data_IF_097750663392
#
_entry.id   IF_097750663392
#
_cell.length_a   1.000
_cell.length_b   1.000
_cell.length_c   1.000
_cell.angle_alpha   90.00
_cell.angle_beta   90.00
_cell.angle_gamma   90.00
#
_symmetry.space_group_name_H-M   'P 1'
#
loop_
_entity.id
_entity.type
_entity.pdbx_description
1 polymer ?
#
# COMPACT_ATOMS: atom_id res chain seq x y z
N UNK A 1 19.32 6.67 -11.69
CA UNK A 1 18.80 5.60 -11.08
C UNK A 1 17.29 5.25 -11.57
N UNK A 2 16.88 4.28 -11.89
CA UNK A 2 15.42 4.18 -12.11
C UNK A 2 14.72 4.00 -10.74
N UNK A 3 13.71 5.21 -10.76
CA UNK A 3 12.63 4.64 -9.48
C UNK A 3 12.38 3.67 -8.98
N UNK A 4 12.06 2.92 -8.48
CA UNK A 4 11.51 1.31 -7.71
C UNK A 4 9.94 1.56 -7.58
N UNK A 5 8.84 1.51 -7.77
CA UNK A 5 7.67 0.96 -7.35
C UNK A 5 7.62 0.04 -6.89
N UNK A 6 6.70 -0.37 -5.33
CA UNK A 6 7.16 -1.50 -4.71
C UNK A 6 5.53 -1.94 -4.07
N UNK A 7 5.62 -3.59 -4.25
CA UNK A 7 3.93 -3.77 -3.53
C UNK A 7 4.58 -4.92 -2.88
N UNK A 8 4.29 -4.97 -1.54
CA UNK A 8 4.68 -6.43 -0.36
C UNK A 8 2.95 -6.85 -0.18
N UNK A 9 3.06 -8.66 0.18
CA UNK A 9 1.97 -9.17 -0.12
C UNK A 9 0.98 -9.96 -0.80
N UNK A 10 0.35 -10.26 -0.67
CA UNK A 10 -0.42 -11.60 -2.25
C UNK A 10 -0.55 -11.11 -3.61
N UNK A 11 -0.62 -10.79 -4.20
CA UNK A 11 -1.02 -10.25 -5.86
C UNK A 11 -2.43 -11.25 -5.94
N UNK A 12 -3.70 -11.02 -5.51
CA UNK A 12 -4.49 -11.99 -5.55
C UNK A 12 -5.97 -11.26 -5.95
N UNK A 13 -7.13 -12.16 -6.21
CA UNK A 13 -8.42 -11.52 -6.28
C UNK A 13 -8.52 -9.91 -5.77
N UNK A 14 -8.16 -9.68 -4.73
CA UNK A 14 -8.08 -8.02 -4.06
C UNK A 14 -7.71 -7.27 -4.67
N UNK A 15 -6.29 -7.48 -5.68
CA UNK A 15 -5.61 -6.94 -6.44
C UNK A 15 -6.60 -6.14 -7.96
N UNK A 16 -6.25 -5.49 -8.18
CA UNK A 16 -6.88 -4.56 -9.27
C UNK A 16 -5.97 -4.57 -10.77
N UNK A 17 -6.23 -5.99 -11.62
CA UNK A 17 -5.06 -6.17 -12.22
C UNK A 17 -4.59 -5.47 -13.35
N UNK A 18 -5.78 -4.84 -13.81
CA UNK A 18 -5.97 -3.88 -14.97
C UNK A 18 -5.52 -2.35 -14.98
N UNK A 19 -5.74 -2.19 -13.21
CA UNK A 19 -4.63 -0.67 -12.89
C UNK A 19 -3.60 -1.28 -12.72
N UNK A 20 -3.26 -2.44 -12.52
CA UNK A 20 -1.82 -2.79 -12.21
C UNK A 20 -1.04 -3.36 -13.69
N UNK A 21 -2.09 -3.18 -14.80
CA UNK A 21 -1.05 -3.19 -16.14
C UNK A 21 -0.90 -1.75 -16.67
N UNK A 22 -1.92 -0.58 -16.23
CA UNK A 22 -2.02 0.71 -17.40
C UNK A 22 -0.55 0.88 -16.25
N UNK A 23 -0.74 1.04 -15.09
CA UNK A 23 0.74 1.88 -14.38
C UNK A 23 2.04 1.10 -14.76
N UNK A 24 1.75 -0.22 -15.09
CA UNK A 24 3.36 -0.87 -15.66
C UNK A 24 3.52 -0.65 -17.24
N UNK A 25 2.51 0.04 -17.79
CA UNK A 25 2.59 0.55 -18.70
C UNK A 25 2.47 2.10 -19.33
N UNK A 26 2.01 2.54 -18.50
CA UNK A 26 2.33 4.11 -18.14
C UNK A 26 4.14 4.28 -17.80
N UNK A 27 3.82 3.84 -16.70
CA UNK A 27 5.28 3.96 -16.06
C UNK A 27 7.09 2.77 -16.94
N UNK A 28 7.02 3.40 -17.87
CA UNK A 28 7.97 2.56 -18.77
C UNK A 28 9.38 2.88 -18.11
N UNK A 29 9.97 4.22 -17.77
CA UNK A 29 10.68 4.56 -16.87
C UNK A 29 11.18 4.32 -15.47
N UNK A 30 10.27 3.70 -15.06
CA UNK A 30 10.15 3.19 -13.16
C UNK A 30 10.22 1.47 -12.98
N UNK A 31 10.78 0.65 -12.41
CA UNK A 31 10.92 -0.62 -11.93
C UNK A 31 10.00 -0.66 -10.94
N UNK A 32 8.79 -2.16 -11.70
CA UNK A 32 8.28 -2.24 -10.39
C UNK A 32 8.76 -3.41 -9.67
N UNK A 33 8.38 -3.50 -8.81
CA UNK A 33 8.73 -4.76 -7.88
C UNK A 33 7.75 -5.22 -6.91
N UNK A 34 7.02 -6.63 -7.58
CA UNK A 34 6.38 -7.23 -6.47
C UNK A 34 6.78 -8.78 -5.50
N UNK A 35 6.32 -8.10 -4.35
CA UNK A 35 6.98 -9.30 -3.18
C UNK A 35 6.20 -9.89 -3.00
N UNK A 36 6.05 -11.22 -3.12
CA UNK A 36 4.48 -11.72 -2.40
C UNK A 36 4.41 -13.03 -3.37
N UNK A 37 3.72 -13.82 -2.95
CA UNK A 37 2.51 -14.72 -4.05
C UNK A 37 1.98 -14.41 -4.76
N UNK A 38 1.47 -14.80 -6.10
CA UNK A 38 1.16 -14.04 -7.61
C UNK A 38 0.07 -15.49 -7.71
N UNK A 39 -1.26 -14.80 -7.78
CA UNK A 39 -2.14 -15.39 -8.95
C UNK A 39 -1.72 -15.44 -10.24
N UNK A 40 -0.84 -16.67 -10.56
CA UNK A 40 0.28 -16.48 -11.57
C UNK A 40 -0.90 -16.34 -13.01
N UNK A 41 -2.23 -16.61 -12.85
CA UNK A 41 -2.76 -16.95 -14.30
C UNK A 41 -3.32 -15.51 -14.86
N UNK A 42 -3.92 -14.52 -13.93
CA UNK A 42 -4.43 -13.83 -13.90
C UNK A 42 -3.43 -12.52 -14.14
N UNK A 43 -2.23 -12.82 -13.94
CA UNK A 43 -1.00 -12.32 -14.32
C UNK A 43 -0.32 -12.32 -15.17
N UNK A 44 -0.30 -13.71 -16.11
CA UNK A 44 0.24 -14.15 -17.35
C UNK A 44 -1.22 -13.71 -18.74
N UNK A 45 -2.03 -13.40 -17.90
CA UNK A 45 -3.02 -12.97 -18.56
C UNK A 45 -3.21 -11.83 -19.15
N UNK A 46 -2.69 -11.07 -18.32
CA UNK A 46 -2.69 -9.42 -18.33
C UNK A 46 -1.34 -9.01 -19.04
N UNK A 47 -0.11 -10.63 -18.85
CA UNK A 47 0.58 -9.89 -19.95
C UNK A 47 2.10 -9.10 -18.78
N UNK A 48 1.85 -8.03 -18.26
CA UNK A 48 2.57 -7.50 -17.52
C UNK A 48 4.20 -8.35 -16.77
N UNK A 49 3.69 -9.89 -16.36
CA UNK A 49 5.46 -10.49 -15.97
C UNK A 49 6.10 -10.22 -17.04
N UNK A 50 5.74 -9.93 -18.54
CA UNK A 50 6.60 -10.19 -19.87
C UNK A 50 7.60 -9.38 -19.41
N UNK A 51 7.32 -7.58 -19.10
CA UNK A 51 7.72 -6.61 -19.26
C UNK A 51 9.28 -6.53 -18.47
N UNK A 52 9.83 -5.86 -19.31
CA UNK A 52 11.16 -5.79 -18.71
C UNK A 52 11.54 -5.11 -17.11
N UNK A 53 10.59 -4.39 -17.40
CA UNK A 53 10.70 -3.29 -15.66
C UNK A 53 9.96 -4.03 -14.72
N UNK A 54 9.52 -5.03 -14.75
CA UNK A 54 8.52 -5.48 -13.86
C UNK A 54 8.91 -6.97 -13.62
N UNK A 55 9.01 -6.77 -12.14
CA UNK A 55 9.38 -8.06 -10.96
C UNK A 55 8.74 -8.71 -10.29
N UNK A 56 8.66 -9.96 -10.21
CA UNK A 56 7.67 -10.59 -8.81
C UNK A 56 9.39 -11.49 -8.11
N UNK A 57 9.31 -11.00 -7.36
CA UNK A 57 10.05 -11.52 -6.22
C UNK A 57 9.57 -13.00 -5.61
N UNK A 58 8.42 -13.11 -5.68
CA UNK A 58 8.12 -14.60 -5.04
C UNK A 58 7.72 -14.31 -3.47
N UNK A 59 7.44 -15.48 -2.85
CA UNK A 59 6.73 -15.30 -1.26
C UNK A 59 8.57 -15.15 -0.53
N UNK A 60 8.32 -14.32 0.76
CA UNK A 60 9.25 -13.73 1.11
C UNK A 60 8.93 -13.95 3.29
N UNK A 61 9.63 -14.33 3.60
CA UNK A 61 9.20 -14.17 5.07
C UNK A 61 9.26 -13.00 5.37
N UNK A 62 8.37 -12.42 6.30
CA UNK A 62 8.03 -11.14 6.77
C UNK A 62 9.52 -10.65 7.41
N UNK A 63 10.73 -11.30 8.17
CA UNK A 63 11.68 -10.49 8.34
C UNK A 63 13.02 -9.97 7.48
N UNK A 64 11.95 -10.74 5.98
CA UNK A 64 13.07 -10.60 5.07
C UNK A 64 12.34 -9.16 4.00
N UNK A 65 10.91 -8.88 3.94
CA UNK A 65 10.20 -7.40 3.82
C UNK A 65 11.10 -6.13 4.18
N UNK A 66 11.70 -5.80 5.25
CA UNK A 66 12.17 -4.60 5.22
C UNK A 66 13.28 -4.66 4.43
N UNK A 67 14.13 -5.35 3.98
CA UNK A 67 15.30 -5.42 2.84
C UNK A 67 14.68 -5.12 1.33
N UNK A 68 13.76 -5.36 1.06
CA UNK A 68 13.17 -5.21 -0.44
C UNK A 68 12.24 -3.82 -0.32
N UNK A 69 11.90 -3.37 0.85
CA UNK A 69 10.83 -2.26 1.03
C UNK A 69 12.11 -0.80 1.35
N UNK A 70 13.09 -1.21 2.11
CA UNK A 70 14.52 0.03 1.67
C UNK A 70 14.79 0.55 0.79
N UNK A 71 14.40 0.15 -0.40
CA UNK A 71 15.07 0.01 -1.88
C UNK A 71 13.96 0.58 -2.66
N UNK A 72 12.38 0.63 -2.31
CA UNK A 72 11.01 1.07 -2.97
C UNK A 72 11.29 2.55 -2.90
N UNK A 73 11.03 3.30 -3.59
CA UNK A 73 10.85 4.88 -3.78
C UNK A 73 9.27 4.94 -3.47
N UNK A 74 8.85 4.68 -3.80
CA UNK A 74 7.24 4.65 -3.27
C UNK A 74 6.21 3.23 -3.56
N UNK A 75 5.99 3.04 -2.70
CA UNK A 75 4.59 1.50 -2.94
C UNK A 75 3.43 2.11 -2.82
N UNK A 76 2.81 1.02 -2.79
CA UNK A 76 1.22 1.10 -3.79
C UNK A 76 0.46 0.13 -3.44
N UNK A 77 -1.09 0.27 -3.35
CA UNK A 77 -2.02 -0.56 -3.22
C UNK A 77 -3.28 -0.64 -3.89
N UNK A 78 -2.80 -1.10 -5.34
CA UNK A 78 -3.89 -1.41 -5.74
C UNK A 78 -4.93 -2.20 -6.42
N UNK A 79 -6.03 -1.52 -5.22
CA UNK A 79 -7.03 -2.79 -4.75
C UNK A 79 -8.12 -2.41 -5.40
N UNK A 80 -9.40 -3.07 -5.93
CA UNK A 80 -10.11 -3.30 -6.28
C UNK A 80 -11.30 -2.52 -5.78
N UNK A 81 -12.42 -1.64 -6.10
CA UNK A 81 -13.39 -0.93 -5.64
C UNK A 81 -14.55 -2.01 -5.44
N UNK A 82 -14.82 -2.75 -4.60
CA UNK A 82 -15.65 -3.78 -4.37
C UNK A 82 -16.04 -3.88 -3.03
N UNK A 83 -17.59 -4.75 -2.70
CA UNK A 83 -18.12 -5.22 -1.46
C UNK A 83 -17.29 -5.32 -0.27
N UNK A 84 -16.15 -6.48 -1.19
CA UNK A 84 -15.33 -7.37 -0.15
C UNK A 84 -14.01 -6.11 0.35
N UNK A 85 -13.75 -5.39 -0.91
CA UNK A 85 -12.48 -4.49 -0.42
C UNK A 85 -12.79 -3.31 0.49
N UNK A 86 -14.19 -2.99 0.18
CA UNK A 86 -14.65 -1.74 0.92
C UNK A 86 -14.61 -1.97 2.48
N UNK A 87 -14.97 -3.06 3.04
CA UNK A 87 -14.57 -3.35 4.42
C UNK A 87 -13.04 -4.23 5.13
N UNK A 88 -12.01 -3.73 4.11
CA UNK A 88 -10.87 -4.26 4.17
C UNK A 88 -10.24 -2.76 5.19
N UNK A 89 -9.91 -3.18 6.83
CA UNK A 89 -8.61 -2.24 7.09
C UNK A 89 -7.59 -3.01 6.48
N UNK A 90 -6.63 -1.95 6.22
CA UNK A 90 -5.22 -2.11 5.26
C UNK A 90 -4.36 -2.31 5.62
N UNK A 91 -3.43 -3.69 6.94
CA UNK A 91 -2.77 -3.45 7.71
C UNK A 91 -1.53 -3.19 7.05
N UNK A 92 -1.33 -3.09 5.41
CA UNK A 92 -0.33 -3.00 4.59
C UNK A 92 0.30 -1.50 4.50
N UNK A 93 -0.88 -0.47 4.80
CA UNK A 93 -0.49 0.79 4.81
C UNK A 93 0.34 1.75 5.96
N UNK A 94 -0.32 0.78 7.57
CA UNK A 94 0.54 0.75 8.53
C UNK A 94 2.07 0.76 8.47
N UNK A 95 2.08 -0.94 7.85
CA UNK A 95 3.93 -0.96 7.54
C UNK A 95 4.52 -0.36 6.65
N UNK A 96 3.73 0.04 5.60
CA UNK A 96 4.69 1.31 4.87
C UNK A 96 4.59 2.67 4.91
N UNK A 97 3.86 3.20 6.07
CA UNK A 97 3.66 4.35 6.61
C UNK A 97 5.02 4.54 7.78
N UNK A 98 5.23 3.54 8.48
CA UNK A 98 5.91 2.89 9.83
C UNK A 98 7.35 2.83 9.17
N UNK A 99 7.75 2.38 7.81
CA UNK A 99 8.91 2.67 6.90
C UNK A 99 9.18 4.08 6.54
N UNK A 100 8.36 5.13 6.36
CA UNK A 100 8.36 6.43 6.18
C UNK A 100 8.01 6.37 4.71
N UNK A 101 7.60 5.06 3.67
CA UNK A 101 7.42 5.52 2.15
C UNK A 101 6.63 6.03 1.95
N UNK A 102 6.65 6.82 1.07
CA UNK A 102 5.20 7.59 0.41
C UNK A 102 4.51 6.44 -0.31
N UNK A 103 3.01 6.18 -0.20
CA UNK A 103 2.10 5.13 -0.46
C UNK A 103 0.90 6.14 -1.12
N UNK A 104 0.65 5.37 -2.32
CA UNK A 104 -0.31 5.48 -3.59
C UNK A 104 -1.41 4.36 -3.03
N UNK A 105 -2.64 4.23 -3.38
CA UNK A 105 -4.00 3.43 -3.05
C UNK A 105 -4.91 3.86 -3.37
N UNK A 106 -5.62 2.83 -3.84
CA UNK A 106 -6.82 3.06 -4.32
C UNK A 106 -7.85 3.73 -3.22
N UNK A 107 -9.16 3.80 -3.67
CA UNK A 107 -10.24 4.56 -2.46
C UNK A 107 -11.04 3.63 -2.62
N UNK A 108 -9.99 2.20 -2.05
CA UNK A 108 -11.50 0.93 -1.85
C UNK A 108 -12.43 1.01 -0.60
N UNK A 109 -11.81 1.36 0.30
CA UNK A 109 -12.46 1.72 1.38
C UNK A 109 -12.47 3.11 2.24
N UNK A 110 -13.06 3.38 2.84
CA UNK A 110 -13.60 4.77 4.00
C UNK A 110 -11.82 4.53 4.91
N UNK A 111 -11.82 3.48 5.41
CA UNK A 111 -10.55 3.36 6.26
C UNK A 111 -9.13 3.94 5.12
N UNK A 112 -8.97 3.44 4.40
CA UNK A 112 -7.82 4.10 3.39
C UNK A 112 -7.60 5.28 3.33
N UNK A 113 -9.12 6.01 2.96
CA UNK A 113 -9.13 7.27 3.05
C UNK A 113 -8.93 8.26 4.31
N UNK A 114 -8.82 7.16 5.56
CA UNK A 114 -8.28 8.38 6.54
C UNK A 114 -7.30 8.58 6.55
N UNK A 115 -6.16 8.33 5.50
CA UNK A 115 -4.62 8.07 5.90
C UNK A 115 -4.68 9.31 4.21
N UNK A 116 -5.80 9.90 3.68
CA UNK A 116 -5.23 10.85 2.94
C UNK A 116 -4.71 12.24 3.28
N UNK A 117 -4.02 12.37 4.54
CA UNK A 117 -3.35 13.38 5.03
C UNK A 117 -1.51 13.39 4.84
N UNK A 118 -1.48 11.98 4.98
CA UNK A 118 0.13 11.25 4.58
C UNK A 118 -0.01 10.43 3.84
N UNK A 119 -0.77 9.89 2.55
CA UNK A 119 -1.02 8.66 1.77
C UNK A 119 -1.34 9.71 0.30
N UNK A 120 -1.39 9.37 -0.35
CA UNK A 120 -2.03 9.71 -1.86
C UNK A 120 -3.06 8.72 -2.13
N UNK A 121 -4.08 9.22 -2.30
CA UNK A 121 -5.53 8.53 -2.48
C UNK A 121 -6.16 8.57 -3.85
N UNK A 122 -6.23 7.81 -4.95
CA UNK A 122 -6.97 7.97 -6.15
C UNK A 122 -8.05 7.47 -6.23
N UNK A 123 -8.84 8.17 -7.28
CA UNK A 123 -10.41 7.88 -7.75
C UNK A 123 -9.97 7.66 -9.08
N UNK A 124 -9.09 7.30 -10.09
CA UNK A 124 -9.56 6.51 -11.35
C UNK A 124 -7.98 6.40 -11.64
N UNK A 125 -7.64 5.38 -12.53
CA UNK A 125 -6.38 4.29 -12.87
C UNK A 125 -5.71 5.77 -13.38
N UNK A 126 -5.69 6.90 -14.14
CA UNK A 126 -5.25 7.82 -14.75
C UNK A 126 -4.60 8.94 -13.28
N UNK A 127 -5.08 9.20 -12.46
CA UNK A 127 -5.13 9.75 -11.04
C UNK A 127 -4.34 8.74 -10.67
N UNK A 128 -4.35 7.76 -10.51
CA UNK A 128 -3.15 6.45 -9.66
C UNK A 128 -1.82 6.74 -10.49
N UNK A 129 -2.32 6.33 -11.76
CA UNK A 129 -0.56 6.66 -12.23
C UNK A 129 0.01 8.04 -12.32
N UNK A 130 -0.68 8.92 -12.17
CA UNK A 130 0.01 10.11 -11.79
C UNK A 130 0.35 10.43 -10.31
N UNK A 131 -0.32 9.98 -9.16
CA UNK A 131 0.11 10.03 -7.98
C UNK A 131 1.34 9.62 -7.88
N UNK A 132 1.60 8.26 -8.49
CA UNK A 132 3.19 7.81 -8.21
C UNK A 132 4.39 8.71 -8.13
N UNK A 133 3.87 9.73 -9.81
CA UNK A 133 5.25 10.57 -9.34
C UNK A 133 5.11 11.78 -8.36
N UNK A 134 4.00 12.11 -8.17
CA UNK A 134 3.60 13.22 -7.64
C UNK A 134 4.11 12.46 -5.93
N UNK A 135 3.86 11.19 -5.66
CA UNK A 135 3.94 10.26 -4.51
C UNK A 135 6.02 10.47 -4.41
N UNK A 136 6.51 10.50 -5.54
CA UNK A 136 8.18 10.45 -5.27
C UNK A 136 8.79 11.90 -5.58
N UNK A 137 8.14 13.38 -5.96
CA UNK A 137 9.01 14.00 -6.12
C UNK A 137 8.40 15.19 -4.86
N UNK A 138 7.49 14.74 -4.20
CA UNK A 138 7.41 15.57 -3.03
C UNK A 138 7.49 14.92 -1.47
N UNK A 139 8.31 13.44 -1.80
CA UNK A 139 9.16 13.29 -0.89
C UNK A 139 9.78 13.79 -0.04
N UNK A 140 10.11 13.76 1.08
CA UNK A 140 10.89 14.64 2.09
C UNK A 140 11.04 14.06 3.37
N UNK A 141 11.97 14.57 3.79
CA UNK A 141 12.29 14.33 5.52
C UNK A 141 10.96 14.23 6.21
N UNK A 142 11.00 15.49 6.44
CA UNK A 142 9.41 16.22 7.05
C UNK A 142 8.09 15.16 6.55
N UNK A 143 7.81 15.02 5.40
CA UNK A 143 6.91 13.87 5.29
C UNK A 143 6.60 12.70 5.34
N UNK A 144 7.90 11.99 5.76
CA UNK A 144 8.48 10.75 6.12
C UNK A 144 8.56 10.66 7.80
N UNK A 145 8.64 12.01 8.50
CA UNK A 145 8.64 11.70 10.04
C UNK A 145 7.22 11.91 10.31
N UNK A 146 5.97 12.08 9.07
CA UNK A 146 4.43 12.69 9.72
C UNK A 146 3.66 11.60 9.13
N UNK A 147 4.29 10.46 8.15
CA UNK A 147 3.87 9.09 7.77
C UNK A 147 3.92 8.11 9.00
N UNK A 148 5.30 7.86 9.69
CA UNK A 148 5.91 7.56 10.88
C UNK A 148 5.24 7.37 12.29
N UNK A 149 4.73 9.31 12.48
CA UNK A 149 4.30 9.55 13.50
C UNK A 149 2.54 9.24 13.30
N UNK A 150 1.84 8.66 11.76
CA UNK A 150 1.04 8.69 11.93
C UNK A 150 1.01 7.04 12.01
N UNK A 151 1.69 5.70 11.91
CA UNK A 151 1.94 4.47 11.76
C UNK A 151 1.78 4.39 13.43
N UNK A 152 2.66 5.11 14.26
CA UNK A 152 2.55 5.16 15.38
C UNK A 152 1.52 4.48 16.28
N UNK A 153 0.27 5.76 16.12
CA UNK A 153 -1.23 6.09 16.27
C UNK A 153 -1.91 4.84 15.85
N UNK A 154 -1.22 3.83 15.37
CA UNK A 154 -1.99 2.52 14.64
C UNK A 154 -0.88 1.02 15.14
N UNK A 155 -0.55 1.60 16.10
CA UNK A 155 0.63 0.04 16.88
C UNK A 155 -0.84 -0.95 17.66
N UNK A 156 -0.42 -1.72 17.58
CA UNK A 156 -0.92 -3.21 18.13
C UNK A 156 -1.10 -2.19 19.87
N UNK A 157 0.14 -1.94 20.66
CA UNK A 157 0.13 -1.63 21.73
C UNK A 157 -0.86 0.03 21.50
N UNK A 158 -1.20 0.61 20.69
CA UNK A 158 -2.14 1.88 20.88
C UNK A 158 -3.25 1.41 20.45
N UNK A 159 -3.78 0.45 20.23
CA UNK A 159 -5.18 -0.58 19.70
C UNK A 159 -5.71 -0.89 20.87
N UNK A 160 -4.60 -1.78 21.57
CA UNK A 160 -5.05 -2.43 22.75
C UNK A 160 -5.78 -1.25 23.75
N UNK A 161 -4.70 -0.38 23.95
CA UNK A 161 -4.73 1.11 25.17
C UNK A 161 -6.37 1.54 24.71
N UNK A 162 -6.45 1.81 23.31
CA UNK A 162 -7.33 2.59 22.82
C UNK A 162 -9.01 1.65 23.30
N UNK A 163 -8.58 0.06 22.94
CA UNK A 163 -9.75 -0.77 23.35
C UNK A 163 -9.94 -0.83 25.00
N UNK A 164 -8.87 -0.70 25.68
CA UNK A 164 -9.17 -0.76 27.10
C UNK A 164 -9.96 0.39 27.58
N UNK A 165 -9.65 1.68 26.82
CA UNK A 165 -10.56 2.86 27.33
C UNK A 165 -12.29 2.25 26.62
N UNK A 166 -12.64 1.77 25.95
CA UNK A 166 -13.79 1.42 25.57
C UNK A 166 -14.33 1.13 26.58
N UNK A 167 -13.68 -0.41 26.96
CA UNK A 167 -14.16 -1.23 28.09
C UNK A 167 -14.67 -0.66 28.67
N UNK A 168 -13.31 0.40 29.92
CA UNK A 168 -13.76 1.16 30.99
C UNK A 168 -14.93 2.42 30.65
N UNK A 169 -14.97 2.98 29.83
CA UNK A 169 -16.12 3.53 29.40
C UNK A 169 -17.60 2.91 29.50
N UNK A 170 -17.82 1.89 29.05
CA UNK A 170 -18.69 0.92 29.25
C UNK A 170 -19.05 0.19 30.37
N UNK A 171 -18.06 -0.18 31.03
CA UNK A 171 -17.93 -0.55 32.56
C UNK A 171 -18.79 0.28 33.80
N UNK A 172 -18.15 1.72 33.37
CA UNK A 172 -18.26 2.99 34.10
C UNK A 172 -19.79 3.52 33.34
N UNK A 173 -20.70 3.14 32.73
CA UNK A 173 -21.55 3.63 31.87
C UNK A 173 -23.07 2.54 32.88
N UNK A 174 -22.27 1.10 32.94
CA UNK A 174 -23.41 0.45 33.64
C UNK A 174 -23.69 -0.01 35.58
N UNK A 175 -22.93 1.00 35.68
CA UNK A 175 -22.97 1.80 37.40
C UNK A 175 -23.92 2.94 37.45
#
# INVERSE_FOLDING_TARGET
DKKIIGFTGSIEYRTDFELVKKMVEYHKDKFFLFVGPVFAEEVSSMGFDKMPHVKFAGSKKITELPNYLQYMDCVIIPYKLNTLTKSIYPLKINEYLGAGKPVVATHFSDDIYSFHDVAYIAESYDGFCQLIDKAIAENSDDKKAARIKRAEQNTWVARVEQFWEYVGEWERRKK
#
